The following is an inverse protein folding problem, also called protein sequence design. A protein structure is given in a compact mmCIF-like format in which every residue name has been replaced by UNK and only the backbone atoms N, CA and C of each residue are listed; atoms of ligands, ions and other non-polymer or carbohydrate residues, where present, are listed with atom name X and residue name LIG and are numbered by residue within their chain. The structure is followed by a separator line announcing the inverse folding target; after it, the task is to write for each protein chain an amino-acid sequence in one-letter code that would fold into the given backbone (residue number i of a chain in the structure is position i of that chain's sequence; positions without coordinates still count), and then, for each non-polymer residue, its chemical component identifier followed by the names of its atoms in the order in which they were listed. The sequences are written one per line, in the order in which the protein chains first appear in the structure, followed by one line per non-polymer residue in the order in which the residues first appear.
data_IF_674714178829
#
_entry.id   IF_674714178829
#
_cell.length_a   1.000
_cell.length_b   1.000
_cell.length_c   1.000
_cell.angle_alpha   90.00
_cell.angle_beta   90.00
_cell.angle_gamma   90.00
#
_symmetry.space_group_name_H-M   'P 1'
#
loop_
_entity.id
_entity.type
_entity.pdbx_description
1 polymer ?
#
# COMPACT_ATOMS: atom_id res chain seq x y z
N UNK A 1 30.48 -43.74 18.45
CA UNK A 1 28.81 -43.26 17.82
C UNK A 1 28.50 -41.78 18.53
N UNK A 2 28.93 -41.28 19.41
CA UNK A 2 28.30 -39.54 20.40
C UNK A 2 28.66 -38.43 19.49
N UNK A 3 29.98 -38.58 19.28
CA UNK A 3 30.45 -37.12 18.24
C UNK A 3 29.77 -37.14 16.60
N UNK A 4 29.05 -37.93 16.58
CA UNK A 4 28.92 -38.14 14.75
C UNK A 4 27.17 -37.74 14.94
N UNK A 5 26.53 -38.50 16.15
CA UNK A 5 25.25 -37.99 16.38
C UNK A 5 24.91 -36.29 16.32
N UNK A 6 25.63 -35.70 17.19
CA UNK A 6 26.02 -34.27 17.79
C UNK A 6 26.31 -33.24 16.27
N UNK A 7 27.24 -33.64 15.89
CA UNK A 7 27.25 -32.97 14.42
C UNK A 7 26.23 -32.68 13.78
N UNK A 8 25.42 -34.26 13.25
CA UNK A 8 24.52 -33.72 12.69
C UNK A 8 23.02 -33.35 13.32
N UNK A 9 22.89 -33.36 14.35
CA UNK A 9 21.91 -32.19 15.36
C UNK A 9 22.40 -30.76 15.06
N UNK A 10 23.19 -30.18 15.03
CA UNK A 10 23.41 -28.96 15.00
C UNK A 10 23.58 -28.61 13.41
N UNK A 11 23.62 -29.50 12.48
CA UNK A 11 24.02 -28.71 11.35
C UNK A 11 22.06 -29.02 10.52
N UNK A 12 20.92 -30.11 10.93
CA UNK A 12 19.80 -29.68 11.09
C UNK A 12 19.19 -28.67 11.77
N UNK A 13 19.33 -28.49 12.97
CA UNK A 13 19.00 -27.01 13.70
C UNK A 13 19.75 -25.60 13.23
N UNK A 14 19.87 -25.57 12.67
CA UNK A 14 20.88 -24.20 11.54
C UNK A 14 19.98 -23.87 10.66
N UNK A 15 19.74 -25.16 9.62
CA UNK A 15 18.58 -24.72 8.56
C UNK A 15 17.29 -24.46 8.88
N UNK A 16 16.70 -24.51 9.64
CA UNK A 16 15.22 -24.14 10.53
C UNK A 16 15.20 -22.58 10.30
N UNK A 17 16.40 -21.58 10.80
CA UNK A 17 16.54 -20.53 11.40
C UNK A 17 16.49 -19.65 9.76
N UNK A 18 16.83 -20.58 8.44
CA UNK A 18 16.63 -19.14 7.94
C UNK A 18 15.59 -19.24 7.12
N UNK A 19 14.09 -20.57 7.10
CA UNK A 19 13.09 -20.54 6.93
C UNK A 19 12.15 -19.35 7.64
N UNK A 20 12.68 -18.73 8.29
CA UNK A 20 11.44 -17.63 9.47
C UNK A 20 11.42 -16.15 8.73
N UNK A 21 12.02 -16.01 7.73
CA UNK A 21 11.99 -14.62 7.07
C UNK A 21 11.56 -14.20 5.63
N UNK A 22 10.08 -15.18 5.70
CA UNK A 22 8.98 -14.92 4.76
C UNK A 22 7.96 -13.34 5.30
N UNK A 23 8.14 -12.19 4.61
CA UNK A 23 7.46 -11.74 4.36
C UNK A 23 8.17 -10.06 4.19
N UNK A 24 7.29 -9.70 3.09
CA UNK A 24 7.86 -7.88 2.43
C UNK A 24 9.46 -8.01 2.11
N UNK A 25 9.49 -8.63 0.76
CA UNK A 25 10.14 -7.85 -0.23
C UNK A 25 9.33 -6.60 -0.38
N UNK A 26 9.45 -5.69 0.40
CA UNK A 26 9.57 -4.14 0.01
C UNK A 26 10.24 -4.05 -1.37
N UNK A 27 9.85 -4.59 -2.10
CA UNK A 27 9.99 -4.02 -3.65
C UNK A 27 9.48 -2.88 -3.29
N UNK A 28 10.07 -1.73 -3.96
CA UNK A 28 10.14 -0.09 -4.11
C UNK A 28 9.41 -0.17 -5.44
N UNK A 29 8.40 -1.11 -5.41
CA UNK A 29 7.63 -0.61 -7.14
C UNK A 29 6.55 0.08 -6.68
N UNK A 30 6.50 1.39 -6.81
CA UNK A 30 5.39 2.21 -7.37
C UNK A 30 4.88 1.70 -8.02
N UNK A 31 4.10 0.86 -7.19
CA UNK A 31 3.06 0.19 -7.85
C UNK A 31 1.80 1.07 -8.00
N UNK A 32 1.50 1.20 -8.96
CA UNK A 32 0.06 1.70 -8.91
C UNK A 32 -0.85 1.20 -8.65
N UNK A 33 -1.53 1.58 -7.69
CA UNK A 33 -3.01 0.64 -6.66
C UNK A 33 -3.95 1.32 -7.14
N UNK A 34 -4.99 0.04 -7.39
CA UNK A 34 -6.48 0.80 -7.40
C UNK A 34 -7.08 0.89 -6.39
N UNK A 35 -7.40 1.53 -5.69
CA UNK A 35 -7.84 2.24 -4.05
C UNK A 35 -9.60 2.80 -4.65
N UNK A 36 -10.29 2.06 -3.98
CA UNK A 36 -11.52 2.54 -3.92
C UNK A 36 -11.79 3.28 -2.54
N UNK A 37 -12.51 4.58 -2.71
CA UNK A 37 -13.13 5.17 -1.49
C UNK A 37 -13.65 6.71 -2.14
N UNK A 38 -14.61 7.38 -0.94
CA UNK A 38 -15.09 8.43 -1.12
C UNK A 38 -14.00 9.81 -0.66
N UNK A 39 -14.68 10.73 -2.17
CA UNK A 39 -13.73 12.03 -2.19
C UNK A 39 -14.80 12.95 -0.93
N UNK A 40 -13.70 13.00 -0.09
CA UNK A 40 -13.39 14.63 1.00
C UNK A 40 -13.60 15.99 0.75
N UNK A 41 -14.31 16.59 1.35
CA UNK A 41 -13.75 18.14 0.72
C UNK A 41 -12.44 18.05 1.11
N UNK A 42 -11.52 19.19 0.16
CA UNK A 42 -10.45 18.96 0.55
C UNK A 42 -9.21 18.58 -0.19
N UNK A 43 -9.70 17.96 -0.89
CA UNK A 43 -8.54 16.90 -1.62
C UNK A 43 -8.37 15.55 -1.07
N UNK A 44 -9.17 14.69 0.12
CA UNK A 44 -8.97 13.54 1.03
C UNK A 44 -9.72 12.84 0.00
N UNK A 45 -9.08 11.63 0.51
CA UNK A 45 -9.55 10.23 0.23
C UNK A 45 -9.77 9.29 1.13
N UNK A 46 -11.08 8.87 1.34
CA UNK A 46 -11.02 8.43 2.40
C UNK A 46 -12.02 6.81 2.11
N UNK A 47 -10.65 5.16 2.28
CA UNK A 47 -10.59 4.19 1.66
C UNK A 47 -11.95 3.35 2.22
N UNK A 48 -12.64 2.55 1.65
CA UNK A 48 -13.25 1.23 2.43
C UNK A 48 -12.62 1.32 4.00
N UNK A 49 -11.73 0.99 4.21
CA UNK A 49 -10.40 0.82 5.39
C UNK A 49 -10.70 2.08 6.07
N UNK A 50 -11.22 3.01 6.08
CA UNK A 50 -10.97 4.89 6.67
C UNK A 50 -9.88 4.62 6.60
N UNK A 51 -8.88 4.45 5.86
CA UNK A 51 -7.65 5.00 6.13
C UNK A 51 -7.69 6.45 4.56
N UNK A 52 -7.18 7.28 5.36
CA UNK A 52 -6.95 9.28 4.50
C UNK A 52 -6.06 8.63 3.67
N UNK A 53 -6.00 9.25 2.52
CA UNK A 53 -5.55 10.00 1.87
C UNK A 53 -5.05 11.19 1.17
N UNK A 54 -3.89 11.60 1.11
CA UNK A 54 -4.23 12.64 0.96
C UNK A 54 -3.77 13.42 -0.60
N UNK A 55 -4.80 13.78 -1.56
CA UNK A 55 -4.79 13.62 -3.04
C UNK A 55 -3.47 14.63 -3.53
N UNK A 56 -2.74 14.36 -4.35
CA UNK A 56 -2.14 15.09 -5.19
C UNK A 56 -2.49 16.16 -5.73
N UNK A 57 -2.24 17.74 -5.52
CA UNK A 57 -2.82 18.82 -6.26
C UNK A 57 -2.65 18.87 -7.53
N UNK A 58 -2.86 17.83 -8.59
CA UNK A 58 -2.53 17.68 -9.66
C UNK A 58 -4.47 17.10 -10.78
N UNK A 59 -4.42 17.43 -12.04
CA UNK A 59 -5.63 17.47 -12.59
C UNK A 59 -6.35 16.48 -12.13
N UNK A 60 -6.07 15.27 -12.18
CA UNK A 60 -6.58 14.18 -11.62
C UNK A 60 -7.39 14.20 -10.15
N UNK A 61 -7.00 15.22 -9.20
CA UNK A 61 -7.41 15.88 -7.79
C UNK A 61 -8.92 16.80 -8.04
N UNK A 62 -8.26 17.67 -8.98
CA UNK A 62 -9.58 18.75 -9.67
C UNK A 62 -10.87 17.89 -9.83
N UNK A 63 -10.64 16.91 -10.90
CA UNK A 63 -12.10 16.22 -11.40
C UNK A 63 -12.65 15.68 -10.51
N UNK A 64 -11.96 15.23 -9.06
CA UNK A 64 -12.60 14.40 -7.82
C UNK A 64 -13.13 15.39 -6.70
N UNK A 65 -12.70 17.07 -6.93
CA UNK A 65 -13.13 17.86 -6.19
C UNK A 65 -14.97 18.16 -6.94
N UNK A 66 -14.96 17.97 -8.03
CA UNK A 66 -16.57 17.91 -8.06
C UNK A 66 -17.32 17.04 -8.02
N UNK A 67 -16.33 15.43 -7.12
CA UNK A 67 -17.89 14.37 -6.95
C UNK A 67 -16.97 14.28 -5.63
N UNK A 68 -17.17 14.98 -4.75
CA UNK A 68 -17.16 14.91 -3.28
C UNK A 68 -18.67 14.50 -2.86
N UNK A 69 -18.01 13.73 -1.82
CA UNK A 69 -19.15 12.57 -1.51
C UNK A 69 -19.52 11.63 -2.46
N UNK A 70 -19.00 11.31 -3.42
CA UNK A 70 -19.67 10.01 -4.17
C UNK A 70 -18.33 9.30 -3.88
N UNK A 71 -18.76 7.56 -3.88
CA UNK A 71 -17.36 6.47 -3.89
C UNK A 71 -16.72 6.69 -5.56
N UNK A 72 -15.91 6.11 -5.69
CA UNK A 72 -14.84 6.51 -6.71
C UNK A 72 -13.70 5.58 -6.38
N UNK A 73 -13.50 4.35 -7.64
CA UNK A 73 -12.25 4.02 -7.84
C UNK A 73 -11.03 4.50 -8.48
N UNK A 74 -9.94 4.72 -8.08
CA UNK A 74 -8.97 5.76 -8.08
C UNK A 74 -7.65 4.82 -8.47
N UNK A 75 -7.06 4.87 -9.31
CA UNK A 75 -5.69 4.62 -10.03
C UNK A 75 -4.82 5.49 -9.80
N UNK A 76 -3.82 5.03 -8.98
CA UNK A 76 -2.92 5.82 -8.62
C UNK A 76 -1.54 5.31 -7.97
N UNK A 77 -0.70 6.21 -7.55
CA UNK A 77 0.82 5.72 -7.09
C UNK A 77 0.19 6.44 -5.35
N UNK A 78 0.28 5.67 -4.12
CA UNK A 78 0.82 6.33 -3.34
C UNK A 78 2.07 6.51 -2.89
N UNK A 79 2.57 7.67 -2.47
CA UNK A 79 4.04 8.19 -2.28
C UNK A 79 3.53 8.80 -0.90
N UNK A 80 4.84 8.57 0.28
CA UNK A 80 4.76 8.74 1.59
C UNK A 80 6.13 9.97 1.42
N UNK A 81 5.41 11.35 1.85
CA UNK A 81 6.59 12.20 2.00
C UNK A 81 7.21 12.42 3.26
N UNK A 82 8.43 13.06 3.17
CA UNK A 82 9.19 12.79 4.47
C UNK A 82 8.61 13.52 5.52
N UNK A 83 7.74 13.96 5.86
CA UNK A 83 6.58 14.17 6.78
C UNK A 83 5.82 12.97 7.56
N UNK A 84 6.19 11.44 6.79
CA UNK A 84 5.29 10.34 6.81
C UNK A 84 3.67 10.91 6.43
N UNK A 85 3.41 12.24 5.61
CA UNK A 85 2.27 11.71 4.90
C UNK A 85 2.07 11.16 3.58
N UNK A 86 1.25 10.44 3.53
CA UNK A 86 0.69 8.98 2.75
C UNK A 86 -0.29 10.41 1.74
N UNK A 87 0.38 10.63 0.19
CA UNK A 87 0.22 11.89 -1.07
C UNK A 87 -0.73 10.44 -2.00
N UNK A 88 -1.73 10.34 -2.13
CA UNK A 88 -1.94 9.49 -3.60
C UNK A 88 -2.02 10.21 -4.85
N UNK A 89 -1.33 9.85 -5.77
CA UNK A 89 -1.27 10.31 -7.26
C UNK A 89 -1.95 9.75 -7.89
N UNK A 90 -3.30 10.69 -8.21
CA UNK A 90 -4.16 10.12 -9.27
C UNK A 90 -3.42 9.84 -10.95
N UNK A 91 -3.70 8.77 -11.52
CA UNK A 91 -3.40 8.67 -12.82
C UNK A 91 -4.70 8.46 -13.45
N UNK A 92 -5.85 8.01 -13.12
CA UNK A 92 -7.08 7.09 -13.65
C UNK A 92 -7.93 7.38 -12.59
N UNK A 93 -9.43 7.74 -12.82
CA UNK A 93 -10.70 7.69 -11.94
C UNK A 93 -11.47 6.72 -12.88
N UNK A 94 -12.79 6.61 -11.42
CA UNK A 94 -13.86 5.84 -12.26
C UNK A 94 -15.00 6.05 -10.95
N UNK A 95 -15.92 6.98 -11.76
CA UNK A 95 -17.24 7.34 -10.47
C UNK A 95 -17.93 5.55 -10.31
N UNK A 96 -17.66 4.72 -9.43
CA UNK A 96 -18.64 3.96 -9.09
C UNK A 96 -19.91 4.56 -8.60
N UNK A 97 -20.82 5.11 -9.48
CA UNK A 97 -21.77 5.55 -9.05
C UNK A 97 -23.06 3.79 -8.45
N UNK A 98 -23.32 3.99 -7.27
CA UNK A 98 -24.75 3.27 -6.82
C UNK A 98 -25.85 3.79 -6.63
#
# INVERSE_FOLDING_TARGET
MKRNVMLIVVGLTLAVLLAGTGWASSTAATDEIQLTGTVLKGGRLVDDQGQEYQMAKDEGSLALEAQIGQKIEVKGTVLENSDGQKVIKINDYKVIKE
#
